data_IF_766695169166
#
_entry.id   IF_766695169166
#
_cell.length_a   1.000
_cell.length_b   1.000
_cell.length_c   1.000
_cell.angle_alpha   90.00
_cell.angle_beta   90.00
_cell.angle_gamma   90.00
#
_symmetry.space_group_name_H-M   'P 1'
#
loop_
_entity.id
_entity.type
_entity.pdbx_description
1 polymer ?
#
# COMPACT_ATOMS: atom_id res chain seq x y z
N UNK A 1 -78.95 -50.05 38.29
CA UNK A 1 -77.63 -50.51 39.23
C UNK A 1 -76.96 -49.70 37.92
N UNK A 2 -76.33 -48.35 37.92
CA UNK A 2 -75.43 -47.97 37.21
C UNK A 2 -73.97 -47.73 37.63
N UNK A 3 -73.17 -47.90 37.35
CA UNK A 3 -71.78 -48.21 37.57
C UNK A 3 -71.39 -46.84 36.69
N UNK A 4 -70.87 -45.28 37.15
CA UNK A 4 -70.28 -44.56 36.64
C UNK A 4 -68.41 -45.28 36.60
N UNK A 5 -67.61 -45.14 35.42
CA UNK A 5 -67.01 -45.24 35.10
C UNK A 5 -66.23 -43.72 35.22
N UNK A 6 -65.09 -43.72 36.01
CA UNK A 6 -64.69 -42.58 35.85
C UNK A 6 -63.54 -42.53 35.18
N UNK A 7 -62.43 -41.82 34.05
CA UNK A 7 -61.86 -41.88 32.83
C UNK A 7 -60.89 -40.55 33.36
N UNK A 8 -59.91 -41.18 34.04
CA UNK A 8 -58.94 -40.36 34.59
C UNK A 8 -58.31 -40.02 32.98
N UNK A 9 -58.27 -38.62 32.96
CA UNK A 9 -57.20 -38.12 31.51
C UNK A 9 -55.92 -37.62 32.10
N UNK A 10 -55.11 -38.73 31.78
CA UNK A 10 -53.33 -37.86 32.08
C UNK A 10 -53.18 -37.40 31.08
N UNK A 11 -52.43 -36.09 31.55
CA UNK A 11 -52.02 -35.29 30.25
C UNK A 11 -50.68 -35.80 30.24
N UNK A 12 -50.25 -35.82 28.84
CA UNK A 12 -48.25 -36.15 28.58
C UNK A 12 -47.60 -34.16 28.44
N UNK A 13 -46.86 -34.32 30.12
CA UNK A 13 -45.92 -33.21 29.79
C UNK A 13 -44.74 -33.64 28.37
N UNK A 14 -45.08 -32.80 27.58
CA UNK A 14 -44.35 -32.56 26.09
C UNK A 14 -42.91 -31.44 27.29
N UNK A 15 -42.04 -32.47 27.19
CA UNK A 15 -40.51 -31.23 27.50
C UNK A 15 -40.21 -30.90 25.89
N UNK A 16 -40.13 -29.79 26.39
CA UNK A 16 -39.97 -28.88 24.84
C UNK A 16 -37.81 -29.25 25.62
N UNK A 17 -37.33 -30.02 24.84
CA UNK A 17 -35.92 -30.03 24.42
C UNK A 17 -35.37 -28.47 23.98
N UNK A 18 -34.81 -27.88 24.30
CA UNK A 18 -34.12 -26.69 23.53
C UNK A 18 -33.36 -27.41 22.85
N UNK A 19 -33.87 -27.45 21.34
CA UNK A 19 -32.01 -27.57 20.88
C UNK A 19 -31.06 -26.34 20.37
N UNK A 20 -30.34 -27.26 21.59
CA UNK A 20 -28.88 -25.98 21.69
C UNK A 20 -28.74 -26.00 19.93
N UNK A 21 -29.16 -25.03 19.46
CA UNK A 21 -28.34 -24.67 18.27
C UNK A 21 -26.90 -25.06 17.96
N UNK A 22 -26.00 -25.43 17.65
CA UNK A 22 -24.74 -26.19 17.89
C UNK A 22 -23.97 -24.95 17.30
N UNK A 23 -23.43 -24.28 18.05
CA UNK A 23 -22.25 -23.37 17.59
C UNK A 23 -21.75 -23.69 16.17
N UNK A 24 -22.21 -23.17 15.05
CA UNK A 24 -21.42 -23.38 14.05
C UNK A 24 -19.79 -23.31 14.21
N UNK A 25 -19.34 -24.32 14.16
CA UNK A 25 -18.00 -24.58 14.34
C UNK A 25 -17.01 -23.93 13.44
N UNK A 26 -16.77 -22.96 14.33
CA UNK A 26 -15.62 -21.39 13.49
C UNK A 26 -14.23 -22.16 12.68
N UNK A 27 -14.98 -22.56 11.23
CA UNK A 27 -14.10 -23.54 10.67
C UNK A 27 -12.44 -22.55 10.47
N UNK A 28 -11.86 -22.76 11.44
CA UNK A 28 -10.35 -22.60 11.61
C UNK A 28 -9.79 -23.21 10.14
N UNK A 29 -10.13 -21.74 9.40
CA UNK A 29 -9.36 -22.47 7.77
C UNK A 29 -7.84 -22.12 8.07
N UNK A 30 -6.75 -23.12 7.43
CA UNK A 30 -5.78 -23.05 7.94
C UNK A 30 -5.17 -22.20 6.98
N UNK A 31 -4.58 -21.17 7.21
CA UNK A 31 -3.61 -19.98 6.59
C UNK A 31 -3.06 -20.55 4.91
N UNK A 32 -2.54 -21.80 4.99
CA UNK A 32 -1.42 -22.28 4.17
C UNK A 32 -2.85 -23.14 3.09
N UNK A 33 -3.89 -23.10 3.24
CA UNK A 33 -5.08 -23.76 2.68
C UNK A 33 -6.02 -22.40 1.91
N UNK A 34 -5.78 -20.93 2.09
CA UNK A 34 -6.51 -19.78 1.36
C UNK A 34 -5.01 -18.70 0.99
N UNK A 35 -5.51 -18.85 -0.57
CA UNK A 35 -4.06 -18.22 -0.72
C UNK A 35 -3.15 -18.44 -1.44
N UNK A 36 -2.64 -17.73 -2.39
CA UNK A 36 -1.00 -18.10 -3.14
C UNK A 36 -0.39 -18.18 -1.78
N UNK A 37 0.67 -19.05 -1.63
CA UNK A 37 1.79 -19.38 -0.38
C UNK A 37 2.51 -18.10 -0.27
N UNK A 38 2.10 -17.82 1.36
CA UNK A 38 2.46 -16.82 1.78
C UNK A 38 3.59 -16.04 1.29
N UNK A 39 3.53 -15.05 0.34
CA UNK A 39 5.03 -14.84 -0.09
C UNK A 39 5.79 -14.32 0.67
N UNK A 40 7.25 -14.90 0.33
CA UNK A 40 8.83 -14.59 1.20
C UNK A 40 8.91 -13.55 1.12
N UNK A 41 8.75 -12.64 2.52
CA UNK A 41 8.91 -11.61 3.07
C UNK A 41 10.80 -11.33 3.04
N UNK A 42 10.58 -10.17 1.68
CA UNK A 42 12.07 -10.05 1.17
C UNK A 42 12.58 -8.92 2.12
N UNK A 43 14.11 -8.84 2.52
CA UNK A 43 15.12 -8.56 3.18
C UNK A 43 15.27 -6.69 2.83
N UNK A 44 15.09 -5.61 3.45
CA UNK A 44 15.22 -4.50 3.11
C UNK A 44 16.65 -4.33 2.12
N UNK A 45 16.03 -3.59 1.12
CA UNK A 45 17.74 -3.46 0.42
C UNK A 45 18.85 -2.56 0.74
N UNK A 46 19.92 -2.56 0.21
CA UNK A 46 21.33 -1.96 0.90
C UNK A 46 20.86 -0.57 -0.13
N UNK A 47 21.01 0.31 0.85
CA UNK A 47 20.73 1.82 0.90
C UNK A 47 21.61 2.79 1.03
N UNK A 48 23.25 2.38 1.67
CA UNK A 48 24.03 2.38 2.42
C UNK A 48 25.07 3.51 1.24
N UNK A 49 24.85 3.30 -0.30
CA UNK A 49 25.58 3.85 -1.46
C UNK A 49 24.06 4.36 -2.15
N UNK A 50 23.10 4.74 -1.73
CA UNK A 50 21.95 5.16 -2.33
C UNK A 50 21.99 6.42 -2.81
N UNK A 51 21.99 6.90 -3.43
CA UNK A 51 21.56 8.41 -3.70
C UNK A 51 20.24 8.72 -5.12
N UNK A 52 19.70 10.22 -4.72
CA UNK A 52 18.52 10.45 -6.28
C UNK A 52 19.63 11.51 -7.44
N UNK A 53 18.72 10.87 -8.08
CA UNK A 53 19.29 11.01 -9.41
C UNK A 53 18.08 11.85 -10.37
N UNK A 54 18.13 12.43 -10.72
CA UNK A 54 17.58 12.96 -12.29
C UNK A 54 17.58 11.70 -13.32
N UNK A 55 16.14 11.63 -13.85
CA UNK A 55 15.95 10.80 -15.47
C UNK A 55 16.43 11.59 -16.62
N UNK A 56 16.84 10.60 -17.75
CA UNK A 56 17.00 11.48 -18.65
C UNK A 56 16.13 12.10 -19.12
N UNK A 57 15.12 11.88 -19.12
CA UNK A 57 13.82 12.83 -19.88
C UNK A 57 13.30 13.90 -18.51
N UNK A 58 14.30 14.44 -17.75
CA UNK A 58 14.01 15.53 -16.61
C UNK A 58 12.50 15.24 -15.79
N UNK A 59 11.65 14.17 -16.27
CA UNK A 59 10.37 13.66 -15.53
C UNK A 59 10.01 12.53 -14.17
N UNK A 60 11.14 12.36 -13.80
CA UNK A 60 11.59 11.53 -13.17
C UNK A 60 12.51 11.69 -12.10
N UNK A 61 12.63 11.12 -10.80
CA UNK A 61 13.65 11.15 -9.80
C UNK A 61 13.70 9.13 -9.68
N UNK A 62 15.19 9.12 -9.38
CA UNK A 62 15.19 7.79 -8.97
C UNK A 62 16.47 7.72 -7.78
N UNK A 63 15.99 6.66 -6.91
CA UNK A 63 17.07 6.44 -5.59
C UNK A 63 17.53 4.87 -5.71
N UNK A 64 18.32 5.20 -5.72
CA UNK A 64 19.28 3.86 -5.52
C UNK A 64 20.73 3.44 -5.92
N UNK A 65 21.56 2.80 -5.85
CA UNK A 65 23.01 2.72 -6.06
C UNK A 65 22.85 3.26 -7.54
N UNK A 66 24.35 4.12 -7.89
CA UNK A 66 24.53 4.20 -9.42
C UNK A 66 24.86 2.97 -9.97
N UNK A 67 24.10 3.06 -11.40
CA UNK A 67 24.38 1.93 -12.01
C UNK A 67 23.58 1.05 -11.88
N UNK A 68 22.94 0.64 -10.79
CA UNK A 68 21.94 -0.41 -10.32
C UNK A 68 20.44 0.08 -10.90
N UNK A 69 19.30 -0.75 -10.69
CA UNK A 69 18.30 -0.57 -11.01
C UNK A 69 17.46 0.19 -9.95
N UNK A 70 16.84 1.09 -10.28
CA UNK A 70 16.27 2.24 -8.74
C UNK A 70 15.69 1.27 -7.78
N UNK A 71 15.73 2.00 -6.83
CA UNK A 71 14.96 1.04 -5.43
C UNK A 71 13.27 1.57 -5.47
N UNK A 72 13.40 2.98 -5.96
CA UNK A 72 12.49 4.11 -5.92
C UNK A 72 12.55 5.40 -6.81
N UNK A 73 11.33 5.26 -7.43
CA UNK A 73 11.10 6.53 -8.31
C UNK A 73 10.14 7.27 -7.80
N UNK A 74 10.19 8.54 -7.99
CA UNK A 74 8.97 9.59 -8.29
C UNK A 74 8.80 10.03 -9.67
N UNK A 75 7.93 10.26 -10.13
CA UNK A 75 7.29 10.31 -11.73
C UNK A 75 6.55 11.04 -11.78
N UNK A 76 6.58 12.38 -12.47
CA UNK A 76 5.78 13.28 -12.81
C UNK A 76 4.98 13.19 -13.87
N UNK A 77 3.77 12.81 -13.88
CA UNK A 77 2.88 12.97 -15.08
C UNK A 77 2.48 13.64 -15.47
N UNK A 78 2.79 14.72 -16.34
CA UNK A 78 2.48 15.97 -17.63
C UNK A 78 1.70 15.73 -18.68
N UNK A 79 0.57 15.06 -18.57
CA UNK A 79 -0.44 14.56 -19.57
C UNK A 79 -1.13 15.95 -19.55
N UNK A 80 -1.79 16.52 -18.36
CA UNK A 80 -2.08 17.32 -18.03
C UNK A 80 -1.68 18.30 -16.98
N UNK A 81 -1.36 19.35 -17.63
CA UNK A 81 0.01 20.39 -17.01
C UNK A 81 -0.95 21.50 -16.10
N UNK A 82 -2.46 21.18 -16.11
CA UNK A 82 -3.21 22.18 -15.01
C UNK A 82 -3.86 20.97 -14.28
N UNK A 83 -3.22 19.94 -14.05
CA UNK A 83 -3.78 18.71 -13.06
C UNK A 83 -2.67 17.37 -13.30
N UNK A 84 -1.34 17.87 -13.01
CA UNK A 84 -0.58 17.04 -13.00
C UNK A 84 -0.18 15.49 -11.83
N UNK A 85 0.35 14.85 -11.99
CA UNK A 85 -0.01 13.63 -11.36
C UNK A 85 1.02 13.25 -11.10
N UNK A 86 1.63 12.62 -9.86
CA UNK A 86 2.89 12.58 -9.23
C UNK A 86 2.55 10.88 -9.15
N UNK A 87 3.05 10.03 -9.21
CA UNK A 87 3.30 8.57 -9.31
C UNK A 87 4.94 8.37 -8.11
N UNK A 88 4.49 7.71 -7.05
CA UNK A 88 5.67 6.65 -6.22
C UNK A 88 5.95 5.37 -7.05
N UNK A 89 7.36 4.67 -7.38
CA UNK A 89 6.98 3.44 -8.11
C UNK A 89 7.71 2.50 -6.80
N UNK A 90 7.99 1.57 -6.24
CA UNK A 90 8.47 0.87 -5.94
C UNK A 90 9.06 -0.25 -6.36
N UNK A 91 10.16 -0.46 -6.81
CA UNK A 91 11.30 -1.65 -8.03
C UNK A 91 11.20 -2.56 -7.02
N UNK A 92 10.02 -3.81 -6.55
CA UNK A 92 10.49 -4.29 -5.99
C UNK A 92 9.37 -5.86 -6.27
N UNK A 93 9.56 -7.16 -6.11
CA UNK A 93 8.77 -7.74 -7.15
C UNK A 93 7.25 -7.56 -6.89
N UNK A 94 6.52 -7.91 -7.59
CA UNK A 94 4.97 -7.86 -7.99
C UNK A 94 4.26 -8.94 -8.83
N UNK A 95 3.15 -9.00 -8.17
CA UNK A 95 2.00 -10.12 -9.34
C UNK A 95 1.25 -9.30 -9.29
N UNK A 96 0.52 -9.80 -10.33
CA UNK A 96 -0.43 -9.37 -11.06
C UNK A 96 -1.71 -9.60 -10.29
N UNK A 97 -2.60 -7.83 -10.01
CA UNK A 97 -3.62 -8.19 -9.27
C UNK A 97 -3.44 -8.00 -7.80
N UNK A 98 -2.02 -7.34 -7.33
CA UNK A 98 -1.98 -7.33 -5.82
C UNK A 98 -1.82 -6.23 -5.70
N UNK A 99 -2.53 -5.56 -4.27
CA UNK A 99 -2.71 -4.44 -3.55
C UNK A 99 -2.06 -4.40 -2.75
N UNK A 100 -1.31 -3.07 -2.11
CA UNK A 100 -1.15 -2.92 -0.80
C UNK A 100 -0.89 -1.29 -0.31
N UNK A 101 -0.79 -1.10 0.87
CA UNK A 101 -0.43 0.06 1.45
C UNK A 101 0.68 0.32 1.38
N UNK A 102 1.45 1.59 0.42
CA UNK A 102 2.87 1.96 0.63
C UNK A 102 3.19 2.79 1.64
N UNK A 103 3.39 2.35 2.50
CA UNK A 103 3.92 3.60 4.24
C UNK A 103 5.06 4.16 3.58
N UNK A 104 5.12 6.05 3.58
CA UNK A 104 6.12 6.74 3.59
C UNK A 104 6.06 7.65 4.99
N UNK A 105 7.47 7.77 5.67
CA UNK A 105 7.27 8.20 6.26
C UNK A 105 8.36 9.58 6.07
N UNK A 106 8.62 10.84 6.79
CA UNK A 106 9.40 11.56 6.31
C UNK A 106 8.81 13.29 6.62
N UNK A 107 9.86 14.39 7.38
CA UNK A 107 10.17 15.49 7.33
C UNK A 107 8.54 15.81 8.15
N UNK A 108 8.39 14.68 9.17
CA UNK A 108 7.15 14.90 10.15
C UNK A 108 5.98 14.22 9.10
N UNK A 109 5.64 14.20 8.30
CA UNK A 109 3.93 13.39 7.99
C UNK A 109 4.65 11.52 7.65
N UNK A 110 3.43 10.96 7.38
CA UNK A 110 3.44 9.77 7.24
C UNK A 110 2.47 9.96 6.40
N UNK A 111 2.62 9.14 5.38
CA UNK A 111 1.98 8.71 4.09
C UNK A 111 1.35 7.29 4.25
N UNK A 112 -0.17 6.83 3.53
CA UNK A 112 -0.03 5.34 3.24
C UNK A 112 -0.70 5.98 1.93
N UNK A 113 -0.17 5.29 0.89
CA UNK A 113 -0.50 5.54 -0.45
C UNK A 113 -0.95 4.17 -0.82
N UNK A 114 -1.90 4.10 -1.93
CA UNK A 114 -2.56 2.71 -1.88
C UNK A 114 -1.81 2.89 -3.54
N UNK A 115 -0.77 1.71 -3.42
CA UNK A 115 -0.04 0.92 -4.61
C UNK A 115 -0.87 -0.42 -5.25
N UNK A 116 -0.89 -0.31 -6.40
CA UNK A 116 -1.20 -1.58 -7.65
C UNK A 116 0.04 -2.20 -7.77
N UNK A 117 0.06 -3.11 -8.12
CA UNK A 117 0.47 -3.98 -8.82
C UNK A 117 0.89 -3.81 -10.48
N UNK A 118 1.55 -2.89 -11.04
CA UNK A 118 1.68 -2.84 -12.48
C UNK A 118 2.62 -3.12 -13.37
N UNK A 119 2.46 -3.69 -14.49
CA UNK A 119 3.29 -4.42 -15.65
C UNK A 119 3.60 -3.06 -15.87
N UNK A 120 4.79 -2.54 -16.09
CA UNK A 120 5.79 -1.80 -17.03
C UNK A 120 7.46 -2.81 -17.78
N UNK A 121 7.50 -1.47 -18.32
CA UNK A 121 9.01 -2.90 -19.15
C UNK A 121 8.70 -3.75 -19.22
N UNK A 122 8.03 -4.56 -19.31
CA UNK A 122 8.14 -5.92 -18.99
C UNK A 122 8.40 -6.26 -17.58
N UNK A 123 7.92 -5.63 -16.83
CA UNK A 123 8.15 -6.16 -15.31
C UNK A 123 7.41 -6.08 -14.02
N UNK A 124 6.60 -6.25 -13.05
CA UNK A 124 5.38 -5.85 -12.51
C UNK A 124 6.17 -5.59 -11.54
N UNK A 125 6.14 -3.89 -11.06
CA UNK A 125 6.36 -3.10 -9.97
C UNK A 125 5.03 -2.80 -9.26
N UNK A 126 5.32 -1.65 -8.15
CA UNK A 126 4.28 -1.24 -7.13
C UNK A 126 4.32 0.12 -7.38
N UNK A 127 2.80 0.82 -7.46
CA UNK A 127 3.04 2.14 -8.19
C UNK A 127 1.29 2.67 -7.23
N UNK A 128 1.51 4.02 -6.79
CA UNK A 128 0.72 4.63 -6.33
C UNK A 128 0.50 6.09 -6.98
N UNK A 129 -0.43 6.47 -7.67
CA UNK A 129 -0.57 7.95 -8.00
C UNK A 129 -1.70 8.23 -7.46
N UNK A 130 -1.32 10.03 -6.97
CA UNK A 130 -1.97 11.21 -7.07
C UNK A 130 -1.88 12.13 -7.96
N UNK A 131 -3.00 12.98 -7.44
CA UNK A 131 -2.73 14.30 -8.38
C UNK A 131 -1.43 15.12 -7.69
N UNK A 132 -0.46 15.56 -8.24
CA UNK A 132 0.54 17.01 -7.45
C UNK A 132 0.14 17.33 -6.49
N UNK A 133 -0.72 17.59 -6.39
CA UNK A 133 -1.28 19.01 -5.24
C UNK A 133 -1.91 18.20 -4.39
N UNK A 134 -1.61 16.98 -3.75
CA UNK A 134 -2.44 16.11 -2.57
C UNK A 134 -1.46 15.93 -1.88
N UNK A 135 -1.81 16.46 -0.72
CA UNK A 135 -0.95 16.97 0.80
C UNK A 135 -0.03 15.57 0.95
N UNK A 136 -0.69 14.26 0.66
CA UNK A 136 0.19 13.24 1.16
C UNK A 136 1.81 13.07 0.76
N UNK A 137 2.29 14.02 -0.45
CA UNK A 137 3.48 14.05 -0.99
C UNK A 137 4.29 15.15 -0.18
N UNK A 138 3.60 16.04 0.72
CA UNK A 138 4.40 16.83 1.93
C UNK A 138 5.48 16.09 2.56
N UNK A 139 5.49 14.66 3.04
CA UNK A 139 6.56 13.74 3.48
C UNK A 139 7.64 14.04 2.20
N UNK A 140 7.39 14.20 1.20
CA UNK A 140 8.96 14.64 0.30
C UNK A 140 9.26 15.74 0.66
N UNK A 141 8.81 17.12 0.82
CA UNK A 141 9.26 18.38 1.32
C UNK A 141 9.95 18.54 2.36
N UNK A 142 11.48 18.91 2.44
CA UNK A 142 11.76 19.02 3.54
C UNK A 142 13.52 17.97 3.50
N UNK A 143 14.29 18.02 4.34
CA UNK A 143 15.41 17.65 4.14
C UNK A 143 15.60 17.06 5.81
N UNK A 144 14.73 16.34 6.08
CA UNK A 144 14.63 14.93 6.75
C UNK A 144 15.15 13.35 6.40
N UNK A 145 15.38 13.08 6.97
CA UNK A 145 15.29 11.53 6.41
C UNK A 145 13.87 10.90 6.27
N UNK A 146 14.26 10.10 5.48
CA UNK A 146 12.88 9.33 5.16
C UNK A 146 12.71 7.77 5.19
N UNK A 147 11.86 7.25 4.94
CA UNK A 147 11.26 5.82 5.38
C UNK A 147 9.98 5.12 4.50
N UNK A 148 10.58 4.16 3.61
CA UNK A 148 9.35 4.08 2.87
C UNK A 148 9.68 2.54 2.90
N UNK A 149 8.05 1.87 3.07
CA UNK A 149 7.94 0.72 3.38
C UNK A 149 6.69 -0.06 2.67
N UNK A 150 7.21 -0.60 2.15
CA UNK A 150 5.93 -1.94 1.69
C UNK A 150 5.81 -3.40 1.99
N UNK A 151 4.61 -4.18 2.38
CA UNK A 151 4.70 -4.60 3.38
C UNK A 151 5.41 -6.19 2.40
N UNK A 152 6.18 -7.29 3.04
CA UNK A 152 6.53 -8.43 2.66
C UNK A 152 7.92 -7.85 1.86
N UNK A 153 8.30 -6.64 1.39
CA UNK A 153 8.65 -5.95 0.43
C UNK A 153 10.01 -5.01 0.92
N UNK A 154 10.43 -5.45 2.31
CA UNK A 154 10.95 -4.23 2.59
C UNK A 154 10.86 -3.01 3.15
N UNK A 155 12.02 -2.08 3.65
CA UNK A 155 12.33 -0.88 3.89
C UNK A 155 13.27 -0.69 2.72
N UNK A 156 13.08 1.19 2.65
CA UNK A 156 13.70 1.57 1.64
C UNK A 156 14.14 2.78 2.66
N UNK A 157 15.33 2.62 3.23
CA UNK A 157 15.50 4.15 3.67
C UNK A 157 16.35 5.20 3.21
N UNK A 158 16.08 6.79 3.02
CA UNK A 158 16.36 7.49 2.36
C UNK A 158 17.39 8.36 3.12
N UNK A 159 18.26 8.96 3.23
CA UNK A 159 18.58 9.97 4.17
C UNK A 159 18.36 11.02 3.46
N UNK A 160 18.41 12.53 4.30
CA UNK A 160 18.42 13.72 4.15
C UNK A 160 18.76 14.14 2.62
N UNK A 161 17.67 14.49 2.12
CA UNK A 161 18.23 15.11 0.56
C UNK A 161 16.87 16.27 -0.18
N UNK A 162 17.47 17.55 -0.59
CA UNK A 162 16.19 18.31 -1.21
C UNK A 162 15.80 17.84 -2.38
N UNK A 163 16.37 17.36 -3.22
CA UNK A 163 16.01 16.60 -4.71
C UNK A 163 14.17 16.12 -4.42
N UNK A 164 14.22 15.31 -3.59
CA UNK A 164 12.47 14.75 -3.72
C UNK A 164 11.96 15.83 -3.32
N UNK A 165 12.14 16.61 -2.58
CA UNK A 165 11.23 18.09 -2.23
C UNK A 165 11.20 19.01 -3.38
N UNK A 166 12.40 19.00 -3.84
CA UNK A 166 12.19 20.41 -5.23
C UNK A 166 11.76 19.57 -6.56
N UNK A 167 11.59 18.57 -6.61
CA UNK A 167 10.90 17.56 -7.74
C UNK A 167 9.65 17.64 -7.36
N UNK A 168 8.82 17.38 -6.08
CA UNK A 168 7.11 17.95 -5.59
C UNK A 168 6.76 19.03 -6.42
N UNK A 169 7.45 20.22 -5.76
CA UNK A 169 7.52 21.44 -6.11
C UNK A 169 7.19 22.02 -7.47
N UNK A 170 8.23 21.12 -8.49
CA UNK A 170 8.50 21.33 -9.74
C UNK A 170 7.25 20.72 -10.58
N UNK A 171 6.66 19.43 -10.21
CA UNK A 171 5.58 18.74 -10.37
C UNK A 171 4.27 19.29 -10.45
N UNK A 172 3.64 20.05 -8.79
CA UNK A 172 2.94 20.81 -8.82
C UNK A 172 2.96 22.51 -9.39
N UNK A 173 4.19 22.80 -9.86
CA UNK A 173 3.95 23.84 -11.05
C UNK A 173 3.92 23.02 -12.31
N UNK A 174 3.39 22.28 -12.82
CA UNK A 174 3.28 21.59 -14.04
C UNK A 174 4.25 21.79 -15.06
N UNK A 175 5.72 21.24 -14.46
CA UNK A 175 6.99 21.12 -14.50
C UNK A 175 7.24 22.30 -15.03
N UNK A 176 7.02 23.81 -14.24
CA UNK A 176 7.58 24.94 -14.82
C UNK A 176 8.76 25.28 -13.83
N UNK A 177 10.18 26.08 -14.04
CA UNK A 177 10.70 26.29 -13.18
C UNK A 177 10.79 27.17 -12.46
N UNK A 178 10.13 27.82 -11.31
CA UNK A 178 9.73 29.24 -10.74
C UNK A 178 10.94 30.51 -11.49
N UNK A 179 10.56 31.38 -11.66
CA UNK A 179 11.45 32.40 -12.61
C UNK A 179 12.88 32.78 -11.28
N UNK A 180 13.60 32.94 -11.58
CA UNK A 180 14.51 33.02 -10.30
C UNK A 180 14.08 34.10 -9.43
N UNK A 181 14.05 34.63 -8.13
CA UNK A 181 13.66 36.26 -7.91
C UNK A 181 14.86 36.63 -7.84
N UNK A 182 14.09 38.17 -8.66
CA UNK A 182 15.22 39.15 -8.67
C UNK A 182 15.22 40.12 -7.65
#
# INVERSE_FOLDING_TARGET
MFYRATILAALPLTLAACQQQSAEATQRIALDQVGPRAEQTLASPDTTRAVWTVSANGKAINFGNLGAKPLLTLDCRLQDRANPQLAVIRHAAAFPGQEALFAVMGNGYVSRLPADAILADGEWRWEAILPAADRQWNLFIGTGDMRATLPGRGAVEMPADPIPGEFVTWCRAGGRVAPAAS
#
